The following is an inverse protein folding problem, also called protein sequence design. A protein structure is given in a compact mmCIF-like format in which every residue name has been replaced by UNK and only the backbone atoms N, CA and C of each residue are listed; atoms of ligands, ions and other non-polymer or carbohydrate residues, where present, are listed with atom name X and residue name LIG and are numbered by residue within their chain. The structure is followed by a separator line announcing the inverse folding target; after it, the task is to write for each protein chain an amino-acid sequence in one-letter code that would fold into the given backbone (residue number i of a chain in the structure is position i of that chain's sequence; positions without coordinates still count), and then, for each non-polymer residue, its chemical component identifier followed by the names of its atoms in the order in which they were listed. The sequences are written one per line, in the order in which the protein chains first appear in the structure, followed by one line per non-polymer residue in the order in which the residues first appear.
data_IF_220534487539
#
_entry.id   IF_220534487539
#
_cell.length_a   1.000
_cell.length_b   1.000
_cell.length_c   1.000
_cell.angle_alpha   90.00
_cell.angle_beta   90.00
_cell.angle_gamma   90.00
#
_symmetry.space_group_name_H-M   'P 1'
#
loop_
_entity.id
_entity.type
_entity.pdbx_description
1 polymer ?
#
# COMPACT_ATOMS: atom_id res chain seq x y z
N UNK A 1 -0.48 -13.78 -16.54
CA UNK A 1 -1.25 -12.55 -15.41
C UNK A 1 -0.52 -10.90 -15.59
N UNK A 2 -1.39 -9.83 -16.44
CA UNK A 2 -0.99 -8.74 -16.47
C UNK A 2 -1.06 -7.92 -15.15
N UNK A 3 -0.31 -7.03 -14.47
CA UNK A 3 -0.37 -5.84 -13.23
C UNK A 3 -0.02 -5.05 -13.98
N UNK A 4 -1.60 -4.32 -14.18
CA UNK A 4 -1.23 -2.36 -14.17
C UNK A 4 -0.97 -1.92 -13.39
N UNK A 5 0.62 -1.37 -13.68
CA UNK A 5 0.96 -0.40 -12.81
C UNK A 5 0.64 0.71 -13.02
N UNK A 6 -0.10 1.61 -11.90
CA UNK A 6 -0.58 3.38 -12.09
C UNK A 6 0.11 4.00 -11.07
N UNK A 7 0.89 4.88 -11.58
CA UNK A 7 1.96 6.14 -11.34
C UNK A 7 0.73 7.01 -10.60
N UNK A 8 0.50 7.78 -9.40
CA UNK A 8 -0.17 8.58 -8.74
C UNK A 8 0.63 10.02 -8.35
N UNK A 9 0.97 10.89 -8.58
CA UNK A 9 1.47 11.58 -8.02
C UNK A 9 1.07 12.29 -6.49
N UNK A 10 1.88 12.09 -5.72
CA UNK A 10 1.45 12.17 -4.53
C UNK A 10 1.30 13.98 -3.99
N UNK A 11 1.62 15.06 -5.33
CA UNK A 11 1.32 16.33 -4.92
C UNK A 11 -0.04 16.46 -5.03
N UNK A 12 -0.96 15.61 -5.59
CA UNK A 12 -2.38 15.45 -5.82
C UNK A 12 -3.08 15.49 -4.82
N UNK A 13 -4.28 16.91 -4.23
CA UNK A 13 -5.10 16.32 -3.13
C UNK A 13 -5.47 15.68 -2.99
N UNK A 14 -5.86 14.84 -1.17
CA UNK A 14 -6.37 13.75 -0.85
C UNK A 14 -7.84 13.11 -2.18
N UNK A 15 -8.96 13.80 -2.08
CA UNK A 15 -9.81 13.71 -3.27
C UNK A 15 -9.17 13.04 -4.72
N UNK A 16 -8.32 13.98 -5.72
CA UNK A 16 -7.37 13.37 -6.66
C UNK A 16 -6.93 11.78 -6.63
N UNK A 17 -6.16 11.33 -5.15
CA UNK A 17 -5.72 10.23 -5.06
C UNK A 17 -6.79 9.36 -4.60
N UNK A 18 -7.73 9.58 -4.22
CA UNK A 18 -8.79 8.57 -3.99
C UNK A 18 -9.39 8.66 -5.08
N UNK A 19 -9.78 9.75 -5.97
CA UNK A 19 -10.57 8.93 -6.89
C UNK A 19 -9.61 8.15 -7.78
N UNK A 20 -8.29 8.40 -8.52
CA UNK A 20 -7.22 7.47 -9.58
C UNK A 20 -6.97 6.27 -9.06
N UNK A 21 -7.41 6.07 -7.37
CA UNK A 21 -7.40 4.91 -6.69
C UNK A 21 -8.88 3.88 -6.88
N UNK A 22 -9.66 5.10 -7.13
CA UNK A 22 -11.25 4.34 -7.55
C UNK A 22 -11.42 3.69 -8.83
N UNK A 23 -11.37 5.09 -9.27
CA UNK A 23 -11.12 4.89 -11.38
C UNK A 23 -10.13 3.57 -11.79
N UNK A 24 -9.18 3.20 -10.94
CA UNK A 24 -8.47 2.15 -11.53
C UNK A 24 -8.73 0.78 -11.14
N UNK A 25 -9.71 0.96 -10.25
CA UNK A 25 -9.95 -0.47 -9.37
C UNK A 25 -9.06 -1.24 -8.86
N UNK A 26 -7.66 -0.30 -8.31
CA UNK A 26 -6.34 -1.36 -7.18
C UNK A 26 -6.75 -1.59 -5.91
N UNK A 27 -6.28 -2.94 -5.77
CA UNK A 27 -6.44 -3.67 -4.62
C UNK A 27 -4.95 -3.26 -3.83
N UNK A 28 -3.82 -2.71 -4.11
CA UNK A 28 -2.59 -2.32 -3.68
C UNK A 28 -1.62 -1.48 -3.85
N UNK A 29 -1.54 -0.76 -2.89
CA UNK A 29 -1.11 0.36 -3.30
C UNK A 29 0.52 0.55 -2.31
N UNK A 30 1.32 1.18 -3.27
CA UNK A 30 2.82 1.04 -2.69
C UNK A 30 3.31 3.21 -2.52
N UNK A 31 3.68 3.03 -1.51
CA UNK A 31 3.38 4.82 -0.72
C UNK A 31 5.33 4.42 -0.19
N UNK A 32 5.26 5.94 0.12
CA UNK A 32 6.35 6.47 0.94
C UNK A 32 5.79 6.30 2.61
N UNK A 33 6.95 6.33 3.56
CA UNK A 33 6.58 5.93 5.01
C UNK A 33 5.89 8.02 5.23
N UNK A 34 6.25 8.91 4.59
CA UNK A 34 5.86 10.12 4.73
C UNK A 34 4.11 10.56 4.45
N UNK A 35 3.95 9.54 3.41
CA UNK A 35 2.43 9.69 3.07
C UNK A 35 1.75 8.43 3.57
N UNK A 36 2.20 7.71 4.61
CA UNK A 36 0.93 6.86 5.00
C UNK A 36 0.06 7.46 6.10
N UNK A 37 0.17 8.88 6.67
CA UNK A 37 -0.86 9.26 7.11
C UNK A 37 -1.59 10.06 6.36
N UNK A 38 -1.68 10.27 5.13
CA UNK A 38 -2.47 10.36 4.46
C UNK A 38 -3.37 9.37 3.81
N UNK A 39 -2.77 8.47 3.62
CA UNK A 39 -3.49 7.31 3.58
C UNK A 39 -4.71 6.82 4.78
N UNK A 40 -4.50 7.52 5.61
CA UNK A 40 -6.09 7.15 6.70
C UNK A 40 -6.80 7.47 6.34
N UNK A 41 -6.74 8.99 5.83
CA UNK A 41 -8.06 9.41 5.28
C UNK A 41 -8.83 9.13 3.60
N UNK A 42 -8.04 8.83 2.67
CA UNK A 42 -7.76 8.23 1.44
C UNK A 42 -8.89 6.78 1.50
N UNK A 43 -8.26 6.07 2.79
CA UNK A 43 -8.89 4.48 2.76
C UNK A 43 -9.95 4.18 2.84
N UNK A 44 -10.53 6.15 3.67
CA UNK A 44 -12.13 5.58 3.84
C UNK A 44 -12.93 6.24 2.69
N UNK A 45 -11.81 6.15 1.37
CA UNK A 45 -12.79 6.53 0.18
C UNK A 45 -12.69 5.85 -0.76
N UNK A 46 -11.65 4.66 -0.42
CA UNK A 46 -11.17 3.72 -1.25
C UNK A 46 -11.35 2.11 -0.32
N UNK A 47 -13.06 1.79 -0.77
CA UNK A 47 -13.06 0.53 -0.11
C UNK A 47 -12.08 -0.68 -0.90
N UNK A 48 -12.42 -0.55 -2.61
CA UNK A 48 -11.19 -1.51 -2.84
C UNK A 48 -9.63 -1.96 -2.61
N UNK A 49 -9.35 -0.90 -1.77
CA UNK A 49 -7.67 -1.09 -1.80
C UNK A 49 -7.65 -2.34 -0.20
N UNK A 50 -7.00 -3.13 -0.01
CA UNK A 50 -6.90 -4.35 0.80
C UNK A 50 -5.40 -3.98 1.63
N UNK A 51 -4.32 -3.60 0.56
CA UNK A 51 -3.44 -3.63 0.61
C UNK A 51 -2.29 -2.90 1.02
N UNK A 52 -1.67 -1.62 1.51
CA UNK A 52 -0.26 -0.86 1.45
C UNK A 52 0.62 -1.34 1.86
N UNK A 53 1.31 -1.11 0.70
CA UNK A 53 2.71 -1.66 0.96
C UNK A 53 3.74 -0.14 1.04
N UNK A 54 4.63 0.14 2.13
CA UNK A 54 5.04 1.37 2.37
C UNK A 54 6.76 1.37 2.43
N UNK A 55 7.48 1.63 1.55
CA UNK A 55 8.65 2.06 2.16
C UNK A 55 9.26 2.28 2.97
N UNK A 56 9.90 1.43 3.80
CA UNK A 56 10.76 1.76 5.00
C UNK A 56 11.92 2.27 5.23
N UNK A 57 11.50 3.41 6.04
CA UNK A 57 12.82 3.76 6.72
C UNK A 57 13.03 3.96 7.74
N UNK A 58 14.52 3.61 8.28
CA UNK A 58 15.18 2.82 9.07
C UNK A 58 15.15 3.80 10.19
N UNK A 59 14.45 5.00 10.45
CA UNK A 59 14.44 5.69 11.54
C UNK A 59 13.04 6.04 11.97
N UNK A 60 12.27 5.76 11.08
CA UNK A 60 10.85 6.01 11.59
C UNK A 60 9.78 4.58 11.83
N UNK A 61 9.33 4.85 13.40
CA UNK A 61 8.49 4.21 13.66
C UNK A 61 6.57 4.29 13.37
N UNK A 62 6.21 3.20 12.48
CA UNK A 62 4.77 3.51 12.19
C UNK A 62 3.80 3.67 13.21
N UNK A 63 3.27 4.03 13.49
CA UNK A 63 1.42 4.06 13.90
C UNK A 63 0.28 3.51 13.08
N UNK A 64 0.32 1.98 13.54
CA UNK A 64 -0.61 0.73 12.19
C UNK A 64 -2.40 1.11 12.80
N UNK A 65 -2.33 2.02 13.64
CA UNK A 65 -3.54 2.50 14.11
C UNK A 65 -4.03 3.50 13.46
N UNK A 66 -5.78 3.72 13.56
CA UNK A 66 -6.46 4.40 12.62
C UNK A 66 -6.67 4.41 11.36
N UNK A 67 -5.93 2.84 10.77
CA UNK A 67 -6.17 2.56 9.30
C UNK A 67 -7.66 1.80 9.34
N UNK A 68 -8.26 1.85 7.91
CA UNK A 68 -10.01 0.82 7.21
C UNK A 68 -9.45 -0.10 8.15
N UNK A 69 -10.38 -0.57 9.39
CA UNK A 69 -10.35 -2.11 9.46
C UNK A 69 -9.89 -3.50 8.16
N UNK A 70 -9.22 -4.66 8.29
CA UNK A 70 -9.19 -4.99 7.66
C UNK A 70 -7.89 -4.87 6.71
N UNK A 71 -7.64 -3.65 6.18
CA UNK A 71 -6.32 -2.92 5.81
C UNK A 71 -5.08 -4.20 6.70
N UNK A 72 -4.25 -4.69 5.29
CA UNK A 72 -2.64 -5.17 5.41
C UNK A 72 -1.84 -4.11 4.70
N UNK A 73 -1.16 -3.37 6.01
CA UNK A 73 0.22 -2.68 6.05
C UNK A 73 1.38 -3.34 6.04
N UNK A 74 2.18 -3.25 4.58
CA UNK A 74 3.44 -3.99 5.12
C UNK A 74 4.22 -3.40 4.45
N UNK A 75 5.68 -3.45 5.08
CA UNK A 75 6.49 -3.02 4.64
C UNK A 75 7.65 -3.89 3.36
N UNK A 76 7.84 -2.82 2.57
CA UNK A 76 9.07 -3.16 1.50
C UNK A 76 9.57 -4.40 1.75
N UNK A 77 10.33 -4.70 2.95
CA UNK A 77 11.48 -5.45 3.43
C UNK A 77 10.72 -6.46 3.51
N UNK A 78 9.85 -6.38 4.36
CA UNK A 78 8.79 -7.81 4.76
C UNK A 78 8.16 -8.43 3.62
N UNK A 79 7.67 -7.80 2.74
CA UNK A 79 7.34 -8.04 0.97
C UNK A 79 8.89 -8.83 0.27
N UNK A 80 9.66 -8.24 0.43
CA UNK A 80 11.06 -8.79 -0.19
C UNK A 80 11.31 -10.63 0.74
N UNK A 81 11.05 -10.20 2.01
CA UNK A 81 11.41 -12.03 2.90
C UNK A 81 10.75 -12.19 2.59
N UNK A 82 9.53 -12.11 2.22
CA UNK A 82 8.06 -13.11 1.86
C UNK A 82 8.17 -13.65 0.47
N UNK A 83 8.97 -13.02 -0.51
CA UNK A 83 9.44 -13.23 -2.00
C UNK A 83 10.46 -13.90 -1.95
N UNK A 84 11.71 -14.27 -1.09
CA UNK A 84 12.70 -15.07 -0.88
C UNK A 84 12.15 -16.59 -0.35
N UNK A 85 11.49 -15.99 1.14
CA UNK A 85 10.82 -17.52 1.58
C UNK A 85 9.61 -18.28 0.61
N UNK A 86 8.91 -17.33 -0.21
CA UNK A 86 7.85 -17.78 -1.09
C UNK A 86 8.30 -19.01 -2.00
N UNK A 87 9.71 -18.35 -2.43
CA UNK A 87 10.44 -19.51 -3.74
C UNK A 87 10.79 -20.60 -3.00
N UNK A 88 11.02 -21.01 -1.58
CA UNK A 88 11.81 -21.72 -1.23
C UNK A 88 10.58 -23.44 -1.08
N UNK A 89 8.79 -22.93 -1.10
CA UNK A 89 8.08 -23.87 -1.01
C UNK A 89 7.41 -24.72 -2.13
N UNK A 90 7.96 -24.82 -3.32
CA UNK A 90 7.70 -25.30 -4.61
C UNK A 90 7.61 -26.96 -4.71
N UNK A 91 8.80 -27.14 -3.77
CA UNK A 91 9.36 -28.31 -4.26
C UNK A 91 9.51 -29.31 -3.12
N UNK A 92 8.45 -29.73 -3.00
CA UNK A 92 7.87 -31.63 -2.16
C UNK A 92 6.54 -31.62 -2.50
#
# INVERSE_FOLDING_TARGET
YQFPVVTIYATLGDEAIAHGINETEVSTVITTHDLLPKFKKILAKTPKVDTIIYMEDQLQTIDREGYKPGIRIVGYKEVIQKGINASFGKFS
#
